data_IF_361191430937
#
_entry.id   IF_361191430937
#
_cell.length_a   1.000
_cell.length_b   1.000
_cell.length_c   1.000
_cell.angle_alpha   90.00
_cell.angle_beta   90.00
_cell.angle_gamma   90.00
#
_symmetry.space_group_name_H-M   'P 1'
#
loop_
_entity.id
_entity.type
_entity.pdbx_description
1 polymer ?
#
# COMPACT_ATOMS: atom_id res chain seq x y z
N UNK A 1 -11.46 -2.78 -21.01
CA UNK A 1 -11.04 -2.75 -19.65
C UNK A 1 -10.15 -2.12 -19.46
N UNK A 2 -9.72 -0.77 -18.95
CA UNK A 2 -8.54 -0.06 -18.48
C UNK A 2 -7.36 -0.96 -18.05
N UNK A 3 -6.16 -0.62 -18.71
CA UNK A 3 -5.46 -0.93 -18.43
C UNK A 3 -4.49 -0.26 -16.92
N UNK A 4 -4.19 -0.92 -16.21
CA UNK A 4 -3.29 -0.10 -15.39
C UNK A 4 -2.22 -0.65 -14.83
N UNK A 5 -1.38 0.73 -15.07
CA UNK A 5 0.00 0.48 -14.58
C UNK A 5 0.31 0.93 -13.16
N UNK A 6 1.34 -0.34 -12.66
CA UNK A 6 1.98 0.08 -11.43
C UNK A 6 3.41 -0.09 -11.04
N UNK A 7 3.68 1.37 -11.20
CA UNK A 7 5.33 1.52 -11.11
C UNK A 7 5.77 2.13 -9.57
N UNK A 8 6.95 0.69 -9.19
CA UNK A 8 8.14 1.40 -8.29
C UNK A 8 9.44 1.78 -8.46
N UNK A 9 9.60 2.68 -7.68
CA UNK A 9 11.08 3.48 -7.80
C UNK A 9 11.79 3.35 -6.24
N UNK A 10 12.71 3.17 -6.15
CA UNK A 10 13.70 3.06 -5.03
C UNK A 10 14.79 3.73 -4.82
N UNK A 11 15.15 4.66 -3.71
CA UNK A 11 16.93 4.82 -3.90
C UNK A 11 17.78 3.57 -3.90
N UNK A 12 18.92 3.98 -4.35
CA UNK A 12 20.24 3.05 -4.44
C UNK A 12 20.56 2.80 -3.06
N UNK A 13 20.99 1.50 -2.57
CA UNK A 13 21.34 0.98 -1.09
C UNK A 13 22.70 2.33 -0.90
N UNK A 14 22.16 3.28 0.46
CA UNK A 14 22.73 4.19 1.20
C UNK A 14 22.60 5.27 0.60
N UNK A 15 21.61 5.28 -0.12
CA UNK A 15 21.39 6.61 -0.47
C UNK A 15 19.64 7.56 0.59
N UNK A 16 19.93 8.25 0.34
CA UNK A 16 18.56 8.97 1.66
C UNK A 16 17.87 10.05 0.89
N UNK A 17 16.57 9.24 0.96
CA UNK A 17 15.89 10.37 -0.18
C UNK A 17 14.65 11.45 0.94
N UNK A 18 14.98 12.30 0.87
CA UNK A 18 13.90 13.41 1.73
C UNK A 18 12.52 13.39 0.90
N UNK A 19 11.35 14.05 1.67
CA UNK A 19 10.04 14.01 0.90
C UNK A 19 10.23 14.82 0.09
N UNK A 20 11.20 15.87 -0.45
CA UNK A 20 11.59 16.98 -1.68
C UNK A 20 10.93 16.73 -2.54
N UNK A 21 11.35 15.20 -2.86
CA UNK A 21 11.80 14.82 -3.83
C UNK A 21 9.64 14.38 -4.73
N UNK A 22 8.79 14.34 -3.86
CA UNK A 22 7.36 14.50 -4.44
C UNK A 22 7.57 15.39 -4.79
N UNK A 23 7.66 16.79 -4.17
CA UNK A 23 7.25 18.47 -4.79
C UNK A 23 8.27 18.04 -5.94
N UNK A 24 9.27 18.00 -6.47
CA UNK A 24 10.14 17.50 -7.58
C UNK A 24 8.93 17.40 -9.11
N UNK A 25 8.69 15.65 -8.64
CA UNK A 25 7.87 14.73 -9.12
C UNK A 25 6.11 15.45 -9.24
N UNK A 26 5.83 16.27 -8.14
CA UNK A 26 4.43 17.04 -8.89
C UNK A 26 4.54 18.04 -9.17
N UNK A 27 5.99 18.69 -9.79
CA UNK A 27 6.04 20.07 -10.30
C UNK A 27 6.41 19.27 -12.09
N UNK A 28 6.78 18.25 -12.17
CA UNK A 28 7.04 17.23 -13.39
C UNK A 28 5.71 17.28 -13.98
N UNK A 29 4.66 16.54 -13.16
CA UNK A 29 3.15 16.43 -13.45
C UNK A 29 3.02 17.50 -14.15
N UNK A 30 2.99 18.69 -13.47
CA UNK A 30 2.04 19.32 -13.56
C UNK A 30 2.92 20.46 -14.72
N UNK A 31 4.06 20.24 -15.15
CA UNK A 31 5.03 20.94 -16.29
C UNK A 31 4.21 19.87 -17.82
N UNK A 32 3.86 18.84 -17.41
CA UNK A 32 3.55 18.28 -18.44
C UNK A 32 1.43 18.19 -19.08
N UNK A 33 0.96 19.11 -17.66
CA UNK A 33 -0.38 19.89 -18.12
C UNK A 33 -1.04 18.63 -16.69
N UNK A 34 -0.21 17.90 -16.19
CA UNK A 34 -1.06 17.03 -14.77
C UNK A 34 -1.65 17.67 -13.96
N UNK A 35 -3.40 17.73 -13.90
CA UNK A 35 -4.05 18.78 -12.96
C UNK A 35 -4.50 17.93 -11.64
N UNK A 36 -3.84 18.97 -10.65
CA UNK A 36 -4.52 18.06 -9.59
C UNK A 36 -5.41 17.55 -9.27
N UNK A 37 -5.70 16.80 -8.54
CA UNK A 37 -7.23 16.42 -8.38
C UNK A 37 -7.87 15.97 -7.39
N UNK A 38 -6.33 15.57 -6.15
CA UNK A 38 -6.23 15.34 -4.90
C UNK A 38 -5.10 14.63 -4.22
N UNK A 39 -5.82 13.98 -2.81
CA UNK A 39 -4.87 13.15 -2.03
C UNK A 39 -5.11 11.85 -2.20
N UNK A 40 -3.92 11.23 -2.29
CA UNK A 40 -4.02 9.43 -2.91
C UNK A 40 -3.36 9.18 -1.25
N UNK A 41 -4.21 7.98 -0.47
CA UNK A 41 -3.76 7.85 0.51
C UNK A 41 -3.84 5.59 0.56
N UNK A 42 -3.00 4.56 0.98
CA UNK A 42 -3.48 3.39 1.05
C UNK A 42 -2.81 2.91 2.04
N UNK A 43 -2.97 1.67 2.76
CA UNK A 43 -1.98 1.05 3.64
C UNK A 43 -2.08 -0.10 3.14
N UNK A 44 -0.92 -1.07 2.94
CA UNK A 44 -0.49 -2.35 2.75
C UNK A 44 0.48 -2.99 4.40
N UNK A 45 -0.38 -4.21 4.83
CA UNK A 45 0.12 -4.46 5.98
C UNK A 45 0.22 -6.01 5.98
N UNK A 46 1.50 -6.41 6.60
CA UNK A 46 1.66 -7.79 6.69
C UNK A 46 1.65 -8.26 7.45
N UNK A 47 0.99 -9.42 7.57
CA UNK A 47 0.49 -9.84 8.62
C UNK A 47 1.24 -11.28 8.86
N UNK A 48 1.54 -11.67 9.97
CA UNK A 48 1.91 -13.34 10.33
C UNK A 48 1.29 -13.97 11.24
N UNK A 49 0.49 -15.67 11.73
CA UNK A 49 -0.14 -15.47 12.28
C UNK A 49 0.48 -16.01 13.21
N UNK A 50 -0.35 -15.71 14.96
CA UNK A 50 -0.24 -15.87 15.98
C UNK A 50 -0.16 -17.63 16.59
N UNK A 51 1.41 -18.60 16.29
CA UNK A 51 0.81 -19.90 16.42
C UNK A 51 1.37 -20.05 18.12
N UNK A 52 0.03 -20.54 18.35
CA UNK A 52 0.20 -20.92 19.67
C UNK A 52 1.08 -22.79 20.27
N UNK A 53 0.59 -23.22 18.80
CA UNK A 53 1.01 -24.76 18.62
C UNK A 53 1.65 -25.14 17.45
N UNK A 54 3.06 -25.50 17.58
CA UNK A 54 3.89 -26.19 16.23
C UNK A 54 2.70 -26.83 15.21
N UNK A 55 2.13 -27.76 16.06
CA UNK A 55 1.07 -28.66 15.13
C UNK A 55 -0.04 -27.90 13.69
N UNK A 56 -0.73 -26.65 14.72
CA UNK A 56 -1.20 -25.61 13.89
C UNK A 56 -0.89 -24.82 12.47
N UNK A 57 0.65 -25.39 12.36
CA UNK A 57 0.83 -24.22 11.43
C UNK A 57 0.85 -24.47 10.22
N UNK A 58 0.41 -25.85 9.79
CA UNK A 58 -0.03 -25.72 8.42
C UNK A 58 -1.94 -25.61 7.93
N UNK A 59 -2.84 -25.28 8.85
CA UNK A 59 -4.05 -25.07 8.67
C UNK A 59 -4.70 -24.12 8.41
N UNK A 60 -3.77 -22.42 8.71
CA UNK A 60 -3.65 -21.56 8.53
C UNK A 60 -3.07 -21.03 7.05
N UNK A 61 -2.97 -19.64 6.54
CA UNK A 61 -2.04 -19.15 5.91
C UNK A 61 -0.73 -18.58 6.21
N UNK A 62 0.43 -18.88 6.22
CA UNK A 62 1.71 -18.46 6.80
C UNK A 62 1.87 -16.95 6.67
N UNK A 63 1.46 -16.45 5.73
CA UNK A 63 1.66 -14.70 5.67
C UNK A 63 0.46 -14.39 4.52
N UNK A 64 -0.09 -13.22 5.03
CA UNK A 64 -1.03 -12.28 3.99
C UNK A 64 -0.35 -11.07 4.12
N UNK A 65 -0.39 -10.26 2.61
CA UNK A 65 -0.91 -8.57 2.68
C UNK A 65 -2.63 -8.68 3.19
N UNK A 66 -2.43 -6.97 3.71
CA UNK A 66 -4.42 -6.74 4.00
C UNK A 66 -3.76 -5.36 3.29
N UNK A 67 -4.83 -5.03 2.41
CA UNK A 67 -4.39 -3.64 1.79
C UNK A 67 -5.82 -2.30 2.58
N UNK A 68 -6.01 -1.34 2.60
CA UNK A 68 -7.02 -0.36 2.60
C UNK A 68 -6.97 0.77 2.05
N UNK A 69 -7.74 1.07 1.10
CA UNK A 69 -7.59 2.47 0.35
C UNK A 69 -8.44 3.60 0.73
N UNK A 70 -8.16 4.69 0.92
CA UNK A 70 -8.82 5.55 1.22
C UNK A 70 -10.19 6.13 0.55
N UNK A 71 -10.35 5.30 -0.91
CA UNK A 71 -11.48 5.67 -1.80
C UNK A 71 -12.65 4.37 -1.29
N UNK A 72 -12.19 3.44 -0.43
CA UNK A 72 -13.28 2.43 -0.09
C UNK A 72 -12.76 2.46 1.94
N UNK A 73 -13.03 3.24 2.23
CA UNK A 73 -13.40 3.30 4.06
C UNK A 73 -13.47 1.73 5.00
N UNK A 74 -14.81 1.56 4.33
CA UNK A 74 -15.70 0.00 4.48
C UNK A 74 -14.86 -1.25 4.38
N UNK A 75 -14.09 -1.04 3.31
CA UNK A 75 -13.65 -2.19 2.79
C UNK A 75 -11.81 -2.57 3.19
N UNK A 76 -11.75 -3.85 3.29
CA UNK A 76 -10.62 -4.40 3.48
C UNK A 76 -10.02 -5.28 2.55
N UNK A 77 -9.21 -5.63 2.00
CA UNK A 77 -8.30 -6.53 0.83
C UNK A 77 -7.35 -7.36 1.57
N UNK A 78 -7.43 -8.15 1.45
CA UNK A 78 -6.42 -9.73 1.83
C UNK A 78 -6.11 -10.40 0.36
N UNK A 79 -4.63 -10.08 0.78
CA UNK A 79 -3.93 -10.86 -0.51
C UNK A 79 -3.36 -12.25 -0.10
N UNK A 80 -3.53 -13.08 -0.40
CA UNK A 80 -3.35 -14.81 -0.07
C UNK A 80 -2.72 -15.20 -1.07
N UNK A 81 -1.22 -14.87 -1.16
CA UNK A 81 -0.31 -15.21 -2.37
C UNK A 81 -0.31 -16.62 -2.44
N UNK A 82 0.22 -17.43 -1.54
CA UNK A 82 0.26 -18.75 -1.19
C UNK A 82 -0.89 -19.49 -2.73
N UNK A 83 -2.36 -19.08 -2.05
CA UNK A 83 -3.55 -19.52 -2.78
C UNK A 83 -3.71 -18.80 -3.27
N UNK A 84 -3.41 -18.16 -4.20
CA UNK A 84 -3.66 -17.08 -4.95
C UNK A 84 -5.15 -16.06 -5.29
N UNK A 85 -5.39 -16.38 -3.72
CA UNK A 85 -7.12 -15.64 -3.35
C UNK A 85 -6.71 -13.98 -3.08
N UNK A 86 -7.62 -13.50 -3.59
CA UNK A 86 -8.13 -11.91 -3.29
C UNK A 86 -9.43 -11.88 -2.48
N UNK A 87 -9.33 -11.72 -1.27
CA UNK A 87 -10.39 -12.04 -0.40
C UNK A 87 -10.54 -10.07 -0.08
N UNK A 88 -12.39 -9.68 -0.21
CA UNK A 88 -12.96 -8.54 0.22
C UNK A 88 -13.13 -8.86 1.47
N UNK A 89 -13.52 -7.77 2.43
CA UNK A 89 -13.63 -7.90 3.73
C UNK A 89 -14.43 -6.76 4.07
N UNK A 90 -15.19 -6.28 5.21
CA UNK A 90 -15.67 -5.18 5.71
C UNK A 90 -14.44 -4.61 6.84
N UNK A 91 -14.44 -3.69 6.86
CA UNK A 91 -12.77 -2.78 7.61
C UNK A 91 -12.89 -3.45 8.89
N UNK A 92 -13.90 -3.55 9.55
CA UNK A 92 -13.95 -4.18 11.03
C UNK A 92 -13.03 -5.05 11.56
N UNK A 93 -12.62 -6.09 9.91
CA UNK A 93 -12.00 -7.52 9.65
C UNK A 93 -10.71 -7.24 10.82
N UNK A 94 -10.36 -5.55 10.60
CA UNK A 94 -8.73 -5.96 11.62
C UNK A 94 -8.83 -5.63 12.85
N UNK A 95 -10.32 -5.03 13.41
CA UNK A 95 -10.81 -5.42 14.87
C UNK A 95 -10.54 -6.91 15.49
N UNK A 96 -11.54 -7.67 14.49
CA UNK A 96 -11.57 -9.08 14.46
C UNK A 96 -10.44 -9.48 15.23
N UNK A 97 -9.43 -9.39 13.56
CA UNK A 97 -8.01 -10.37 14.16
C UNK A 97 -7.74 -9.80 15.48
N UNK A 98 -7.54 -8.47 15.77
CA UNK A 98 -6.67 -8.15 16.79
C UNK A 98 -7.47 -8.72 17.97
N UNK A 99 -8.84 -8.57 18.21
CA UNK A 99 -9.07 -9.13 19.80
C UNK A 99 -9.16 -10.40 19.74
N UNK A 100 -9.41 -11.50 18.39
CA UNK A 100 -9.20 -13.25 18.31
C UNK A 100 -7.20 -13.85 18.61
N UNK A 101 -6.60 -11.91 18.10
CA UNK A 101 -5.00 -12.45 18.14
C UNK A 101 -4.56 -13.62 17.08
N UNK A 102 -5.29 -13.80 16.27
CA UNK A 102 -5.19 -14.70 15.60
C UNK A 102 -4.04 -14.38 14.40
N UNK A 103 -3.92 -13.36 14.10
CA UNK A 103 -2.47 -12.80 13.07
C UNK A 103 -2.34 -11.28 14.11
N UNK A 104 -0.54 -11.61 13.74
CA UNK A 104 0.21 -10.07 14.13
C UNK A 104 0.36 -9.54 12.92
N UNK A 105 0.43 -7.95 12.82
CA UNK A 105 0.87 -7.03 12.04
C UNK A 105 2.53 -7.26 11.93
N UNK A 106 3.12 -6.91 10.96
CA UNK A 106 4.51 -7.05 11.38
C UNK A 106 5.10 -6.15 10.75
N UNK A 107 4.61 -5.40 9.83
CA UNK A 107 4.84 -4.24 8.49
C UNK A 107 4.09 -3.76 8.26
N UNK A 108 3.73 -2.49 8.39
CA UNK A 108 3.02 -1.94 7.32
C UNK A 108 3.34 -0.44 6.55
N UNK A 109 3.25 -0.57 5.26
CA UNK A 109 3.50 0.66 4.65
C UNK A 109 2.65 1.44 4.20
N UNK A 110 2.78 2.73 4.60
CA UNK A 110 2.23 3.81 4.57
C UNK A 110 2.48 4.44 2.61
N UNK A 111 1.27 4.70 1.81
CA UNK A 111 1.39 4.91 0.76
C UNK A 111 0.34 6.43 0.74
N UNK A 112 1.08 7.66 0.51
CA UNK A 112 0.98 8.96 0.88
C UNK A 112 1.69 10.07 -0.56
N UNK A 113 0.21 10.22 -1.17
CA UNK A 113 0.39 11.20 -2.52
C UNK A 113 -0.20 11.95 -2.73
N UNK A 114 -0.34 12.10 -4.21
CA UNK A 114 -1.52 12.92 -5.04
C UNK A 114 -1.98 12.05 -5.86
N UNK A 115 -3.14 12.54 -6.53
CA UNK A 115 -4.38 12.16 -7.66
C UNK A 115 -3.88 13.41 -8.50
N UNK A 116 -3.76 13.22 -9.67
CA UNK A 116 -3.97 13.60 -10.80
C UNK A 116 -4.54 13.66 -11.88
N UNK A 117 -5.21 14.11 -12.52
CA UNK A 117 -5.59 14.03 -13.94
C UNK A 117 -4.76 14.52 -15.52
N UNK A 118 -4.46 13.47 -16.18
CA UNK A 118 -3.59 14.33 -17.34
C UNK A 118 -4.14 13.51 -18.77
N UNK A 119 -4.73 14.12 -19.22
CA UNK A 119 -5.50 14.23 -20.52
C UNK A 119 -6.41 12.90 -19.96
N UNK A 120 -6.32 11.77 -20.69
CA UNK A 120 -7.42 11.03 -20.38
C UNK A 120 -6.78 9.40 -19.53
N UNK A 121 -5.93 10.10 -18.51
CA UNK A 121 -4.89 9.02 -17.98
C UNK A 121 -5.32 9.89 -16.55
N UNK A 122 -5.58 8.88 -15.38
CA UNK A 122 -5.49 9.26 -14.16
C UNK A 122 -4.35 8.76 -13.80
N UNK A 123 -3.34 9.62 -13.51
CA UNK A 123 -1.95 9.74 -12.65
C UNK A 123 -2.28 9.61 -11.02
N UNK A 124 -1.67 8.96 -10.36
CA UNK A 124 -1.33 8.70 -8.60
C UNK A 124 0.24 8.83 -8.86
N UNK A 125 0.91 9.45 -7.60
CA UNK A 125 2.19 9.39 -7.09
C UNK A 125 2.47 9.61 -6.04
N UNK A 126 2.94 8.83 -5.02
CA UNK A 126 3.06 8.93 -3.63
C UNK A 126 4.21 8.28 -3.10
N UNK A 127 4.76 8.74 -1.81
CA UNK A 127 5.68 8.05 -1.12
C UNK A 127 5.31 6.50 -0.65
N UNK A 128 5.88 5.73 -0.42
CA UNK A 128 6.29 4.93 0.23
C UNK A 128 7.03 5.36 2.00
N UNK A 129 6.06 4.83 3.30
CA UNK A 129 6.71 4.63 3.93
C UNK A 129 6.55 3.49 4.85
N UNK A 130 7.54 2.97 5.76
CA UNK A 130 7.05 1.94 6.84
C UNK A 130 7.15 2.34 8.23
N UNK A 131 5.59 1.56 8.59
CA UNK A 131 5.91 1.61 10.24
C UNK A 131 6.67 1.41 11.26
N UNK A 132 8.17 1.01 10.69
CA UNK A 132 9.23 1.00 11.93
C UNK A 132 10.43 1.67 11.20
N UNK A 133 10.02 3.12 9.92
CA UNK A 133 10.97 4.07 9.67
C UNK A 133 10.46 4.51 9.25
N UNK A 134 10.63 5.93 9.72
CA UNK A 134 10.63 7.75 9.03
C UNK A 134 11.14 7.64 7.37
N UNK A 135 12.28 6.91 7.25
CA UNK A 135 13.25 6.64 6.03
C UNK A 135 11.85 6.61 5.26
N UNK A 136 12.00 7.28 3.92
CA UNK A 136 10.98 6.58 2.66
C UNK A 136 11.95 5.52 1.92
N UNK A 137 10.98 4.63 1.87
CA UNK A 137 11.60 3.15 0.79
C UNK A 137 11.34 3.58 -0.24
N UNK A 138 10.68 4.31 -1.01
CA UNK A 138 10.31 4.45 -2.45
C UNK A 138 9.43 6.01 -3.13
N UNK A 139 8.88 5.33 -3.89
CA UNK A 139 8.13 5.87 -4.82
C UNK A 139 7.11 5.20 -5.69
N UNK A 140 5.66 5.67 -5.36
CA UNK A 140 5.07 4.64 -6.42
C UNK A 140 4.55 5.53 -7.57
N UNK A 141 4.33 5.25 -8.50
CA UNK A 141 3.33 5.74 -9.76
C UNK A 141 2.26 4.87 -9.97
N UNK A 142 0.85 5.20 -9.98
CA UNK A 142 0.08 4.16 -10.59
C UNK A 142 -0.42 5.08 -11.84
N UNK A 143 -0.56 4.54 -12.95
CA UNK A 143 -1.42 5.13 -13.69
C UNK A 143 -2.73 4.61 -14.38
N UNK A 144 -3.75 5.14 -14.93
CA UNK A 144 -5.00 4.37 -14.97
C UNK A 144 -5.83 5.16 -16.48
#
# INVERSE_FOLDING_TARGET
MPVKWVLHWQPNAGTTVNTQILNEISQCVESVNGVKDGRWKATLTLYKPVTREQSQAAEFPRDFWGMSLAEQPTKYYFIIRTQRIILEADSSIQAIMEKLQSYKSRVALYFEGFQYQLGDFNLRVGKVVSSHSESMRGIIMEVR
#
